data_IF_214373815933
#
_entry.id   IF_214373815933
#
_cell.length_a   1.000
_cell.length_b   1.000
_cell.length_c   1.000
_cell.angle_alpha   90.00
_cell.angle_beta   90.00
_cell.angle_gamma   90.00
#
_symmetry.space_group_name_H-M   'P 1'
#
loop_
_entity.id
_entity.type
_entity.pdbx_description
1 polymer ?
#
# COMPACT_ATOMS: atom_id res chain seq x y z
N UNK A 1 -35.33 15.56 24.15
CA UNK A 1 -34.46 15.62 22.73
C UNK A 1 -35.27 15.70 21.78
N UNK A 2 -35.54 17.45 20.91
CA UNK A 2 -36.14 17.24 20.03
C UNK A 2 -35.84 16.35 19.13
N UNK A 3 -36.10 15.12 18.26
CA UNK A 3 -35.50 14.46 17.03
C UNK A 3 -35.94 15.33 15.82
N UNK A 4 -34.51 15.95 14.92
CA UNK A 4 -35.02 16.54 13.71
C UNK A 4 -35.74 15.97 13.00
N UNK A 5 -37.02 16.64 12.82
CA UNK A 5 -38.35 15.82 12.02
C UNK A 5 -37.37 16.28 10.06
N UNK A 6 -37.11 15.20 9.56
CA UNK A 6 -36.72 15.02 8.00
C UNK A 6 -37.93 14.90 7.33
N UNK A 7 -37.79 15.45 5.95
CA UNK A 7 -38.85 15.72 5.14
C UNK A 7 -38.59 14.12 4.58
N UNK A 8 -40.35 14.21 4.25
CA UNK A 8 -40.25 12.28 3.79
C UNK A 8 -39.01 12.21 2.49
N UNK A 9 -38.91 13.57 1.57
CA UNK A 9 -37.47 13.02 0.92
C UNK A 9 -36.23 11.98 1.49
N UNK A 10 -36.24 13.07 2.53
CA UNK A 10 -34.90 13.43 3.36
C UNK A 10 -34.81 11.80 4.40
N UNK A 11 -36.10 11.46 4.78
CA UNK A 11 -36.61 9.78 5.34
C UNK A 11 -36.04 8.97 4.40
N UNK A 12 -36.90 8.84 3.29
CA UNK A 12 -36.49 7.85 2.15
C UNK A 12 -34.98 7.86 1.61
N UNK A 13 -34.04 8.71 1.34
CA UNK A 13 -32.65 9.11 1.25
C UNK A 13 -32.07 8.25 2.30
N UNK A 14 -32.29 8.63 3.93
CA UNK A 14 -31.83 7.91 4.70
C UNK A 14 -32.30 6.46 5.03
N UNK A 15 -33.28 5.75 4.40
CA UNK A 15 -33.94 4.48 4.73
C UNK A 15 -33.19 3.67 3.59
N UNK A 16 -32.70 4.25 2.40
CA UNK A 16 -31.94 4.02 0.90
C UNK A 16 -30.36 3.50 1.41
N UNK A 17 -29.51 4.84 2.54
CA UNK A 17 -28.55 4.65 3.31
C UNK A 17 -28.12 3.45 3.92
N UNK A 18 -29.15 3.54 4.98
CA UNK A 18 -29.34 2.50 6.43
C UNK A 18 -29.38 1.15 5.71
N UNK A 19 -30.26 0.76 4.91
CA UNK A 19 -30.90 -0.47 4.75
C UNK A 19 -29.99 -1.25 4.52
N UNK A 20 -29.84 -3.00 4.99
CA UNK A 20 -29.18 -3.91 4.49
C UNK A 20 -27.59 -3.86 5.13
N UNK A 21 -27.28 -2.44 6.44
CA UNK A 21 -26.06 -2.31 6.91
C UNK A 21 -26.27 -3.39 8.44
N UNK A 22 -24.83 -3.62 8.10
CA UNK A 22 -25.12 -4.91 9.91
C UNK A 22 -25.52 -3.65 10.66
N UNK A 23 -24.29 -2.19 10.49
CA UNK A 23 -23.84 -1.84 11.95
C UNK A 23 -24.03 -0.40 10.98
N UNK A 24 -24.41 0.61 12.11
CA UNK A 24 -24.65 2.02 11.52
C UNK A 24 -23.93 3.19 12.54
N UNK A 25 -22.88 3.85 12.72
CA UNK A 25 -22.72 4.34 14.07
C UNK A 25 -22.56 6.03 13.49
N UNK A 26 -22.92 6.89 13.83
CA UNK A 26 -23.39 8.60 14.21
C UNK A 26 -24.22 9.00 12.82
N UNK A 27 -25.59 8.00 13.19
CA UNK A 27 -26.66 8.57 11.97
C UNK A 27 -27.32 9.67 13.02
N UNK A 28 -27.21 10.22 14.05
CA UNK A 28 -26.91 11.51 14.34
C UNK A 28 -26.68 12.47 13.47
N UNK A 29 -25.41 12.61 12.96
CA UNK A 29 -24.88 13.71 11.82
C UNK A 29 -25.22 13.54 10.54
N UNK A 30 -25.42 12.14 10.03
CA UNK A 30 -26.16 12.04 9.04
C UNK A 30 -27.40 12.46 9.39
N UNK A 31 -28.67 12.85 9.76
CA UNK A 31 -30.21 12.61 10.27
C UNK A 31 -29.59 14.65 9.86
N UNK A 32 -28.53 15.30 10.52
CA UNK A 32 -28.22 16.75 10.67
C UNK A 32 -27.94 16.95 8.75
N UNK A 33 -27.39 16.26 8.50
CA UNK A 33 -26.81 16.43 7.14
C UNK A 33 -27.80 16.22 5.97
N UNK A 34 -28.57 15.76 6.01
CA UNK A 34 -29.89 15.51 5.27
C UNK A 34 -30.92 16.19 5.78
N UNK A 35 -31.19 16.81 6.57
CA UNK A 35 -32.25 17.91 6.66
C UNK A 35 -31.41 19.21 6.50
N UNK A 36 -29.81 19.50 6.12
CA UNK A 36 -29.67 20.75 5.51
C UNK A 36 -28.96 21.31 4.37
N UNK A 37 -30.60 21.94 4.16
CA UNK A 37 -30.56 22.24 2.30
C UNK A 37 -29.63 22.70 1.82
N UNK A 38 -29.81 22.19 0.44
CA UNK A 38 -28.71 22.01 -0.63
C UNK A 38 -27.23 21.04 -0.23
N UNK A 39 -27.09 20.64 0.97
CA UNK A 39 -25.60 19.81 1.12
C UNK A 39 -25.80 18.72 0.80
N UNK A 40 -24.80 18.77 -0.46
CA UNK A 40 -24.37 17.00 -0.84
C UNK A 40 -23.77 16.68 0.34
N UNK A 41 -24.17 15.67 0.08
CA UNK A 41 -23.48 13.92 1.37
C UNK A 41 -22.39 13.78 0.78
N UNK A 42 -21.06 13.43 0.90
CA UNK A 42 -19.88 13.15 0.57
C UNK A 42 -20.06 11.94 0.91
N UNK A 43 -19.67 10.38 0.54
CA UNK A 43 -19.21 9.25 1.25
C UNK A 43 -18.14 8.62 0.49
N UNK A 44 -17.22 8.43 1.46
CA UNK A 44 -15.95 7.53 0.84
C UNK A 44 -15.86 5.70 0.80
N UNK A 45 -15.63 5.13 -0.24
CA UNK A 45 -15.97 3.43 -0.38
C UNK A 45 -14.24 3.04 -0.53
N UNK A 46 -13.24 2.62 0.39
CA UNK A 46 -12.13 2.31 -0.24
C UNK A 46 -12.09 0.98 -0.32
N UNK A 47 -11.76 0.97 -2.00
CA UNK A 47 -11.58 -0.75 -1.97
C UNK A 47 -9.89 -1.01 -2.07
N UNK A 48 -9.52 -2.45 -1.52
CA UNK A 48 -8.13 -2.98 -1.60
C UNK A 48 -7.83 -3.08 -3.22
N UNK A 49 -7.34 -2.47 -4.05
CA UNK A 49 -7.31 -2.77 -5.21
C UNK A 49 -6.05 -3.70 -5.25
N UNK A 50 -7.14 -5.11 -4.70
CA UNK A 50 -5.27 -6.46 -4.68
C UNK A 50 -6.08 -7.57 -5.56
N UNK A 51 -7.12 -7.55 -6.22
CA UNK A 51 -7.77 -8.50 -6.76
C UNK A 51 -8.67 -8.89 -7.99
N UNK A 52 -8.86 -9.24 -8.41
CA UNK A 52 -9.92 -9.34 -9.81
C UNK A 52 -11.33 -9.01 -8.73
N UNK A 53 -12.44 -8.38 -9.70
CA UNK A 53 -13.97 -8.04 -8.35
C UNK A 53 -14.56 -9.47 -9.04
N UNK A 54 -14.97 -10.16 -8.17
CA UNK A 54 -16.08 -11.05 -8.67
C UNK A 54 -17.69 -10.77 -8.21
N UNK A 55 -18.53 -11.97 -7.97
CA UNK A 55 -19.67 -11.50 -8.02
C UNK A 55 -19.90 -10.90 -6.19
N UNK A 56 -19.49 -10.99 -5.82
CA UNK A 56 -19.05 -10.84 -3.87
C UNK A 56 -18.97 -8.97 -4.00
N UNK A 57 -18.26 -8.22 -5.62
CA UNK A 57 -18.18 -7.27 -5.29
C UNK A 57 -19.72 -6.22 -5.73
N UNK A 58 -20.53 -7.31 -6.33
CA UNK A 58 -22.24 -6.70 -6.11
C UNK A 58 -22.42 -6.41 -4.69
N UNK A 59 -22.30 -6.90 -4.16
CA UNK A 59 -22.89 -6.31 -2.35
C UNK A 59 -22.17 -4.95 -2.32
N UNK A 60 -21.13 -4.57 -2.07
CA UNK A 60 -20.27 -3.16 -1.84
C UNK A 60 -20.69 -2.49 -3.41
N UNK A 61 -20.97 -3.26 -4.40
CA UNK A 61 -21.44 -1.95 -5.29
C UNK A 61 -23.16 -1.70 -5.45
N UNK A 62 -23.82 -2.78 -4.82
CA UNK A 62 -25.34 -2.47 -4.75
C UNK A 62 -25.58 -1.25 -3.78
N UNK A 63 -24.62 -1.46 -2.60
CA UNK A 63 -24.67 -0.41 -1.62
C UNK A 63 -24.57 1.15 -2.43
N UNK A 64 -23.37 0.92 -3.03
CA UNK A 64 -23.07 2.34 -3.70
C UNK A 64 -24.48 2.70 -4.82
N UNK A 65 -24.61 1.83 -5.20
CA UNK A 65 -26.30 2.27 -5.97
C UNK A 65 -27.09 2.74 -5.09
N UNK A 66 -27.30 2.58 -3.76
CA UNK A 66 -28.44 3.17 -2.76
C UNK A 66 -27.77 4.64 -2.23
N UNK A 67 -26.51 4.66 -2.17
CA UNK A 67 -26.19 5.94 -1.97
C UNK A 67 -26.34 6.64 -3.02
N UNK A 68 -25.87 6.46 -4.18
CA UNK A 68 -26.38 7.66 -5.49
C UNK A 68 -27.62 7.62 -5.65
N UNK A 69 -28.53 7.00 -5.78
CA UNK A 69 -30.17 7.25 -5.41
C UNK A 69 -30.27 7.91 -4.38
N UNK A 70 -29.73 7.27 -3.33
CA UNK A 70 -29.54 8.83 -2.19
C UNK A 70 -29.34 10.13 -2.64
N UNK A 71 -29.04 10.29 -3.30
CA UNK A 71 -28.62 12.08 -4.15
C UNK A 71 -27.25 11.89 -3.29
N UNK A 72 -26.15 11.28 -2.64
CA UNK A 72 -24.87 11.49 -2.44
C UNK A 72 -23.78 11.11 -3.24
N UNK A 73 -22.63 11.73 -3.26
CA UNK A 73 -21.42 12.07 -3.97
C UNK A 73 -21.01 11.45 -3.42
N UNK A 74 -20.46 10.00 -4.27
CA UNK A 74 -19.34 8.90 -3.74
C UNK A 74 -17.80 8.94 -4.97
N UNK A 75 -16.40 9.80 -4.35
CA UNK A 75 -15.96 9.85 -4.88
C UNK A 75 -15.04 8.84 -5.19
N UNK A 76 -14.77 8.09 -5.93
CA UNK A 76 -13.83 6.31 -6.26
C UNK A 76 -12.71 7.10 -6.64
N UNK A 77 -11.64 7.49 -5.81
CA UNK A 77 -10.57 7.79 -5.93
C UNK A 77 -9.56 6.24 -6.28
N UNK A 78 -9.05 6.48 -7.41
CA UNK A 78 -8.44 5.33 -8.09
C UNK A 78 -6.81 5.31 -7.04
N UNK A 79 -6.67 4.30 -6.48
CA UNK A 79 -5.11 3.73 -5.94
C UNK A 79 -4.45 3.34 -6.82
N UNK A 80 -3.14 3.58 -6.71
CA UNK A 80 -1.95 3.70 -7.10
C UNK A 80 -1.91 1.95 -7.98
N UNK A 81 -1.77 2.41 -9.37
CA UNK A 81 -1.54 0.66 -10.13
C UNK A 81 -0.45 0.04 -9.20
N UNK A 82 0.26 0.32 -8.57
CA UNK A 82 1.35 -0.14 -7.69
C UNK A 82 0.41 -1.09 -6.53
N UNK A 83 -0.61 -0.50 -5.90
CA UNK A 83 -1.24 -1.18 -4.69
C UNK A 83 -2.22 -2.76 -5.73
N UNK A 84 -2.14 -2.88 -6.60
CA UNK A 84 -2.77 -3.70 -7.31
C UNK A 84 -1.80 -4.94 -7.30
N UNK A 85 -0.98 -4.33 -7.61
CA UNK A 85 0.13 -5.35 -8.42
C UNK A 85 1.21 -5.87 -7.12
N UNK A 86 1.01 -5.58 -5.97
CA UNK A 86 1.77 -5.75 -4.86
C UNK A 86 1.63 -7.58 -4.25
N UNK A 87 -0.05 -7.62 -3.80
CA UNK A 87 -0.79 -8.81 -3.35
C UNK A 87 -0.37 -9.87 -4.94
N UNK A 88 -0.64 -9.55 -6.55
CA UNK A 88 -0.45 -10.66 -7.01
C UNK A 88 1.04 -11.29 -6.96
N UNK A 89 2.06 -10.40 -6.59
CA UNK A 89 3.33 -10.41 -6.79
C UNK A 89 3.26 -11.03 -5.69
N UNK A 90 3.30 -10.31 -4.45
CA UNK A 90 3.58 -11.75 -3.42
C UNK A 90 2.92 -12.75 -3.23
N UNK A 91 1.56 -13.21 -4.16
CA UNK A 91 0.99 -14.86 -4.25
C UNK A 91 1.89 -15.40 -4.84
N UNK A 92 2.32 -14.72 -5.89
CA UNK A 92 3.49 -15.44 -6.97
C UNK A 92 4.43 -15.63 -6.52
N UNK A 93 5.09 -15.37 -5.68
CA UNK A 93 6.57 -15.33 -5.09
C UNK A 93 6.91 -16.66 -4.28
N UNK A 94 5.49 -17.15 -3.73
CA UNK A 94 5.41 -18.74 -3.14
C UNK A 94 6.06 -19.71 -4.42
N UNK A 95 4.69 -19.66 -5.47
CA UNK A 95 5.47 -20.56 -6.52
C UNK A 95 7.51 -20.36 -7.43
N UNK A 96 8.03 -19.05 -6.82
CA UNK A 96 8.98 -18.41 -7.67
C UNK A 96 9.93 -18.99 -6.65
N UNK A 97 9.88 -18.84 -5.38
CA UNK A 97 10.92 -19.44 -4.37
C UNK A 97 10.82 -20.56 -4.07
N UNK A 98 9.31 -21.42 -4.71
CA UNK A 98 9.29 -22.62 -4.64
C UNK A 98 9.57 -23.41 -2.86
N UNK A 99 8.67 -22.45 -2.21
CA UNK A 99 8.17 -22.70 -0.96
C UNK A 99 6.98 -23.65 -0.66
N UNK A 100 7.02 -24.57 0.64
CA UNK A 100 5.72 -25.17 1.31
C UNK A 100 4.91 -24.46 1.37
N UNK A 101 5.22 -23.24 2.30
CA UNK A 101 4.43 -22.41 2.84
C UNK A 101 5.00 -21.03 2.93
N UNK A 102 4.20 -20.09 3.18
CA UNK A 102 4.56 -18.90 3.66
C UNK A 102 3.91 -18.52 5.47
N UNK A 103 4.90 -17.60 6.20
CA UNK A 103 4.60 -16.98 7.53
C UNK A 103 4.72 -15.62 7.27
N UNK A 104 3.49 -15.02 7.96
CA UNK A 104 3.49 -13.71 8.39
C UNK A 104 2.38 -12.91 9.29
N UNK A 105 2.18 -12.08 10.14
CA UNK A 105 1.10 -11.26 10.43
C UNK A 105 -0.60 -11.74 10.00
N UNK A 106 -1.54 -11.74 10.75
CA UNK A 106 -2.46 -11.91 10.86
C UNK A 106 -3.51 -10.60 10.19
N UNK A 107 -2.67 -9.41 9.71
CA UNK A 107 -2.68 -8.29 8.68
C UNK A 107 -2.82 -8.95 7.42
N UNK A 108 -1.66 -10.04 6.97
CA UNK A 108 -1.76 -10.41 5.91
C UNK A 108 -2.42 -11.39 5.18
N UNK A 109 -3.44 -11.84 6.04
CA UNK A 109 -4.62 -12.99 5.79
C UNK A 109 -5.06 -12.95 4.47
N UNK A 110 -5.65 -11.49 4.40
CA UNK A 110 -6.45 -11.18 2.82
C UNK A 110 -5.25 -11.45 1.59
N UNK A 111 -4.40 -11.41 1.76
CA UNK A 111 -3.28 -11.83 0.77
C UNK A 111 -3.01 -13.68 0.34
N UNK A 112 -2.93 -14.20 1.82
CA UNK A 112 -2.73 -15.42 1.88
C UNK A 112 -4.07 -16.14 1.72
N UNK A 113 -5.33 -15.50 1.47
CA UNK A 113 -6.12 -16.20 1.01
C UNK A 113 -6.15 -16.02 -0.62
N UNK A 114 -5.85 -14.99 -0.78
CA UNK A 114 -5.72 -14.52 -2.20
C UNK A 114 -5.18 -15.61 -2.96
N UNK A 115 -3.55 -15.81 -2.37
CA UNK A 115 -2.74 -17.02 -2.81
C UNK A 115 -2.83 -18.67 -2.94
N UNK A 116 -4.18 -18.59 -2.09
CA UNK A 116 -4.62 -20.11 -1.95
C UNK A 116 -5.86 -20.02 -2.93
N UNK A 117 -6.79 -19.21 -3.29
CA UNK A 117 -7.31 -19.04 -3.72
C UNK A 117 -7.22 -19.34 -5.85
N UNK A 118 -6.33 -18.49 -6.16
CA UNK A 118 -5.65 -18.33 -7.21
C UNK A 118 -4.71 -19.05 -7.99
N UNK A 119 -4.28 -19.28 -7.41
CA UNK A 119 -2.76 -20.15 -7.33
C UNK A 119 -3.13 -21.57 -8.23
N UNK A 120 -4.17 -21.96 -7.23
CA UNK A 120 -4.95 -23.26 -8.01
C UNK A 120 -5.57 -23.06 -8.94
N UNK A 121 -6.19 -22.11 -9.74
CA UNK A 121 -6.88 -21.93 -11.40
C UNK A 121 -5.53 -21.75 -11.93
N UNK A 122 -4.44 -21.31 -12.00
CA UNK A 122 -3.40 -21.16 -12.58
C UNK A 122 -2.32 -22.65 -12.73
N UNK A 123 -2.77 -23.71 -12.22
CA UNK A 123 -2.72 -25.15 -11.91
C UNK A 123 -1.50 -24.66 -11.01
N UNK A 124 -1.23 -24.20 -10.30
CA UNK A 124 -0.23 -23.86 -9.22
C UNK A 124 -0.44 -24.75 -8.27
N UNK A 125 0.92 -25.32 -6.91
CA UNK A 125 0.14 -25.96 -5.74
C UNK A 125 -0.16 -24.62 -4.84
N UNK A 126 -1.18 -25.65 -3.74
CA UNK A 126 -1.40 -24.83 -2.48
C UNK A 126 -0.08 -24.73 -1.32
N UNK A 127 0.13 -23.90 -1.22
CA UNK A 127 1.05 -23.54 0.32
C UNK A 127 -0.30 -23.35 1.77
N UNK A 128 0.81 -23.99 2.61
CA UNK A 128 0.50 -23.71 4.22
C UNK A 128 0.88 -22.23 4.57
N UNK A 129 -0.35 -21.33 5.09
CA UNK A 129 0.01 -20.55 6.23
C UNK A 129 -0.09 -20.31 7.44
N UNK A 130 0.67 -19.67 7.90
CA UNK A 130 0.90 -19.47 9.24
C UNK A 130 1.13 -18.41 9.87
N UNK A 131 0.33 -17.55 10.63
CA UNK A 131 -0.16 -16.17 10.59
C UNK A 131 -0.06 -15.94 12.14
N UNK A 132 1.03 -15.25 12.25
CA UNK A 132 0.81 -14.61 14.03
C UNK A 132 0.35 -13.70 13.97
N UNK A 133 -0.26 -13.06 15.51
CA UNK A 133 -0.71 -12.30 16.09
C UNK A 133 -0.93 -11.20 15.74
N UNK A 134 -1.06 -9.86 15.75
CA UNK A 134 -0.66 -8.64 16.05
C UNK A 134 -0.18 -8.22 17.53
N UNK A 135 1.03 -8.45 17.48
CA UNK A 135 1.90 -8.12 18.48
C UNK A 135 1.49 -5.92 18.88
N UNK A 136 0.86 -6.03 20.08
CA UNK A 136 0.55 -4.31 20.44
C UNK A 136 2.29 -3.87 20.48
N UNK A 137 2.21 -2.53 20.46
CA UNK A 137 3.21 -1.72 20.43
C UNK A 137 4.02 -1.24 21.92
N UNK A 138 4.95 -0.52 22.11
CA UNK A 138 5.15 -0.48 23.65
C UNK A 138 4.07 0.90 24.42
N UNK A 139 3.40 1.68 23.41
CA UNK A 139 2.50 2.43 23.74
C UNK A 139 1.34 2.00 23.82
N UNK A 140 0.70 0.73 23.81
CA UNK A 140 -1.02 0.22 23.67
C UNK A 140 -0.95 0.42 22.26
N UNK A 141 -0.62 0.53 20.95
CA UNK A 141 -1.27 0.46 20.08
C UNK A 141 -0.75 -0.27 19.05
N UNK A 142 -1.44 -0.25 17.68
CA UNK A 142 -0.62 -0.98 16.92
C UNK A 142 1.02 0.09 16.44
N UNK A 143 2.32 -0.93 16.48
CA UNK A 143 3.72 -0.31 15.96
C UNK A 143 3.61 0.32 14.92
N UNK A 144 4.03 1.56 14.94
CA UNK A 144 3.72 2.23 13.65
C UNK A 144 5.17 2.93 13.14
N UNK A 145 5.62 3.07 12.20
CA UNK A 145 6.95 3.27 11.30
C UNK A 145 7.04 4.99 11.72
N UNK A 146 5.71 5.51 11.36
CA UNK A 146 5.22 6.65 11.88
C UNK A 146 5.36 7.34 13.10
N UNK A 147 5.54 7.06 14.52
CA UNK A 147 5.71 6.86 15.73
C UNK A 147 6.71 6.87 16.51
N UNK A 148 8.05 7.87 16.45
CA UNK A 148 9.35 7.72 16.78
C UNK A 148 9.42 6.48 18.00
N UNK A 149 8.74 7.06 19.66
CA UNK A 149 8.29 6.44 20.53
C UNK A 149 7.42 5.14 20.61
N UNK A 150 7.05 4.85 19.61
CA UNK A 150 6.18 3.47 19.22
C UNK A 150 6.84 2.18 19.18
N UNK A 151 8.29 2.76 18.80
CA UNK A 151 8.96 1.75 18.73
C UNK A 151 10.13 1.26 19.38
N UNK A 152 10.81 0.66 19.42
CA UNK A 152 12.42 0.38 20.27
C UNK A 152 13.23 0.07 19.16
N UNK A 153 14.26 0.89 18.62
CA UNK A 153 14.62 0.53 17.60
C UNK A 153 16.23 -0.75 17.65
N UNK A 154 16.74 -1.13 16.76
CA UNK A 154 17.70 -1.82 17.35
C UNK A 154 19.13 -1.20 17.66
N UNK A 155 19.14 -0.02 17.26
CA UNK A 155 20.27 0.66 17.39
C UNK A 155 19.92 1.69 18.54
N UNK A 156 19.13 1.77 19.09
CA UNK A 156 19.00 2.66 20.43
C UNK A 156 19.48 2.75 21.40
N UNK A 157 19.99 4.01 21.76
CA UNK A 157 21.33 3.61 23.22
C UNK A 157 19.89 3.01 24.38
N UNK A 158 21.13 2.95 25.23
CA UNK A 158 20.53 2.02 26.58
C UNK A 158 19.50 3.24 27.30
N UNK A 159 19.77 4.40 27.30
CA UNK A 159 19.10 5.69 27.98
C UNK A 159 17.40 5.77 26.62
N UNK A 160 17.78 5.28 26.01
CA UNK A 160 16.50 5.57 24.92
C UNK A 160 15.74 4.38 25.18
N UNK A 161 16.08 3.31 25.25
CA UNK A 161 15.24 2.11 25.51
C UNK A 161 14.79 2.20 26.59
N UNK A 162 15.21 2.24 27.93
CA UNK A 162 15.08 2.74 29.28
C UNK A 162 13.69 3.84 29.31
N UNK A 163 14.06 4.53 28.93
CA UNK A 163 12.94 5.74 28.73
C UNK A 163 12.16 5.22 27.75
N UNK A 164 11.92 4.87 27.10
CA UNK A 164 10.77 4.07 25.94
C UNK A 164 9.91 3.14 26.75
N UNK A 165 10.69 2.24 27.16
CA UNK A 165 9.70 1.14 28.30
C UNK A 165 9.21 1.60 29.84
N UNK A 166 10.02 2.74 29.94
CA UNK A 166 9.30 3.29 31.34
C UNK A 166 7.94 3.99 31.00
N UNK A 167 7.92 4.65 29.64
CA UNK A 167 6.76 5.27 28.97
C UNK A 167 5.83 3.95 28.61
N UNK A 168 5.56 3.14 28.54
CA UNK A 168 5.27 2.18 28.02
C UNK A 168 3.56 1.66 28.82
N UNK A 169 2.72 1.80 28.35
CA UNK A 169 1.52 1.87 28.84
C UNK A 169 0.97 -0.21 29.73
N UNK A 170 1.63 -0.07 30.85
CA UNK A 170 1.67 -1.36 31.50
C UNK A 170 0.60 -1.45 32.80
N UNK A 171 -1.24 -1.44 32.42
CA UNK A 171 -2.05 -1.90 33.02
C UNK A 171 -2.48 -3.38 33.42
N UNK A 172 -2.70 -3.15 34.34
CA UNK A 172 -3.68 -4.63 34.73
C UNK A 172 -5.30 -5.29 34.32
N UNK A 173 -5.70 -3.86 33.62
CA UNK A 173 -6.91 -3.83 32.97
C UNK A 173 -7.23 -4.17 32.13
N UNK A 174 -6.02 -3.52 31.10
CA UNK A 174 -5.99 -3.36 29.28
C UNK A 174 -5.62 -4.54 28.98
N UNK A 175 -6.16 -5.37 28.12
CA UNK A 175 -6.52 -6.25 27.30
C UNK A 175 -4.87 -6.06 26.60
N UNK A 176 -4.73 -5.18 26.39
CA UNK A 176 -3.72 -4.50 25.36
C UNK A 176 -2.46 -4.29 25.30
N UNK A 177 -1.66 -5.19 26.48
CA UNK A 177 -0.40 -4.68 27.45
C UNK A 177 0.60 -4.84 26.43
N UNK A 178 1.25 -4.14 25.98
CA UNK A 178 2.56 -4.00 25.12
C UNK A 178 3.79 -4.87 25.88
N UNK A 179 3.92 -4.37 27.32
CA UNK A 179 5.21 -4.94 27.84
C UNK A 179 4.63 -6.31 28.08
N UNK A 180 3.50 -6.98 28.66
CA UNK A 180 3.17 -8.37 28.83
C UNK A 180 3.19 -9.06 27.54
N UNK A 181 2.81 -8.56 26.52
CA UNK A 181 3.00 -8.85 25.02
C UNK A 181 4.32 -9.43 24.70
N UNK A 182 5.01 -8.52 25.28
CA UNK A 182 6.86 -8.88 25.04
C UNK A 182 7.10 -9.90 25.65
N UNK A 183 7.00 -10.34 26.75
CA UNK A 183 7.44 -10.98 27.86
C UNK A 183 6.75 -12.43 26.96
N UNK A 184 5.30 -12.84 26.30
CA UNK A 184 4.87 -13.66 25.92
C UNK A 184 5.37 -14.23 24.64
N UNK A 185 5.73 -13.53 23.58
CA UNK A 185 5.91 -13.58 22.44
C UNK A 185 7.60 -12.93 22.06
N UNK A 186 8.56 -12.54 22.69
CA UNK A 186 9.59 -12.45 22.79
C UNK A 186 10.53 -13.19 23.79
N UNK A 187 10.48 -12.58 24.85
CA UNK A 187 11.39 -12.70 26.28
C UNK A 187 11.24 -14.36 26.47
N UNK A 188 9.88 -14.89 26.85
CA UNK A 188 10.19 -16.19 27.23
C UNK A 188 10.43 -16.99 26.28
N UNK A 189 10.12 -17.18 25.09
CA UNK A 189 10.42 -18.00 24.22
C UNK A 189 12.20 -18.18 23.53
N UNK A 190 12.77 -16.91 24.33
CA UNK A 190 14.20 -16.68 24.32
C UNK A 190 14.98 -17.39 25.16
N UNK A 191 14.60 -17.47 26.66
CA UNK A 191 14.65 -17.70 27.98
C UNK A 191 14.38 -19.39 27.83
N UNK A 192 13.19 -20.10 27.30
CA UNK A 192 12.81 -21.01 27.41
C UNK A 192 13.94 -22.20 26.94
N UNK A 193 14.45 -23.30 27.44
CA UNK A 193 13.34 -23.77 28.88
C UNK A 193 14.16 -23.64 30.16
N UNK A 194 14.97 -22.00 30.38
CA UNK A 194 15.25 -21.72 31.74
C UNK A 194 14.84 -21.12 32.32
N UNK A 195 14.89 -20.60 33.87
CA UNK A 195 13.86 -19.53 34.20
C UNK A 195 14.36 -18.50 34.21
N UNK A 196 13.59 -17.35 34.42
CA UNK A 196 13.16 -15.77 33.96
C UNK A 196 13.45 -15.31 35.99
N UNK A 197 14.03 -14.58 36.05
CA UNK A 197 13.98 -14.05 37.68
C UNK A 197 13.34 -12.84 37.58
N UNK A 198 12.60 -12.45 38.29
CA UNK A 198 11.54 -11.37 38.36
C UNK A 198 11.53 -10.91 39.30
N UNK A 199 12.40 -9.85 40.11
CA UNK A 199 12.34 -9.46 41.63
C UNK A 199 12.09 -10.58 42.83
N UNK A 200 13.49 -10.90 42.11
CA UNK A 200 13.62 -12.26 42.96
C UNK A 200 13.30 -13.49 43.30
N UNK A 201 11.67 -13.74 42.10
CA UNK A 201 11.38 -14.59 41.79
C UNK A 201 11.52 -15.50 40.74
N UNK A 202 11.66 -17.00 40.41
CA UNK A 202 11.75 -17.70 39.38
C UNK A 202 10.26 -17.56 38.57
N UNK A 203 10.67 -17.55 37.21
CA UNK A 203 9.34 -17.93 36.35
C UNK A 203 9.78 -19.30 35.13
N UNK A 204 9.05 -19.93 35.04
CA UNK A 204 9.27 -20.65 33.90
C UNK A 204 8.29 -20.29 32.49
N UNK A 205 7.16 -20.16 32.78
CA UNK A 205 6.46 -19.81 32.09
C UNK A 205 5.36 -18.40 31.91
N UNK A 206 5.08 -18.18 30.77
CA UNK A 206 4.09 -16.79 30.82
C UNK A 206 2.94 -16.71 31.79
N UNK A 207 2.32 -17.71 31.38
CA UNK A 207 1.08 -18.01 32.13
C UNK A 207 1.42 -17.42 34.04
N UNK A 208 2.36 -18.10 34.65
CA UNK A 208 2.94 -17.71 35.86
C UNK A 208 3.33 -16.43 35.91
N UNK A 209 3.75 -15.70 35.02
CA UNK A 209 4.27 -13.99 35.09
C UNK A 209 2.93 -13.40 35.16
N UNK A 210 1.97 -13.86 34.49
CA UNK A 210 1.03 -13.23 34.05
C UNK A 210 -0.23 -13.00 35.24
N UNK A 211 -0.13 -14.41 35.90
CA UNK A 211 -1.01 -14.52 37.01
C UNK A 211 -0.39 -14.10 38.29
N UNK A 212 0.78 -13.75 38.29
CA UNK A 212 1.26 -12.76 39.51
C UNK A 212 1.06 -11.29 39.14
N UNK A 213 1.30 -10.61 37.79
CA UNK A 213 0.79 -9.82 37.78
C UNK A 213 -0.49 -9.19 37.99
N UNK A 214 -1.21 -10.14 37.61
CA UNK A 214 -3.00 -10.05 37.73
C UNK A 214 -3.51 -9.91 39.82
N UNK A 215 -2.44 -10.90 39.55
CA UNK A 215 -2.89 -11.50 41.61
C UNK A 215 -2.30 -9.72 42.52
N UNK A 216 -1.79 -9.37 41.71
CA UNK A 216 -0.52 -7.83 41.85
C UNK A 216 0.70 -8.54 42.99
N UNK A 217 1.18 -9.41 43.37
CA UNK A 217 2.27 -9.86 43.66
C UNK A 217 3.92 -9.36 42.66
N UNK A 218 3.23 -9.33 41.53
CA UNK A 218 3.97 -7.89 40.73
C UNK A 218 4.13 -7.04 40.54
N UNK A 219 5.06 -5.73 40.38
CA UNK A 219 4.29 -4.68 40.23
C UNK A 219 4.99 -4.35 38.50
N UNK A 220 4.09 -3.58 37.77
CA UNK A 220 4.25 -2.68 36.67
C UNK A 220 5.89 -2.59 36.32
N UNK A 221 6.31 -2.19 36.84
CA UNK A 221 8.20 -1.71 37.63
C UNK A 221 9.20 -2.58 37.95
N UNK A 222 8.52 -3.81 38.11
CA UNK A 222 9.26 -5.05 38.21
C UNK A 222 9.40 -5.48 36.72
N UNK A 223 8.44 -5.72 36.41
CA UNK A 223 8.32 -6.02 34.64
C UNK A 223 8.89 -5.08 33.85
N UNK A 224 8.89 -3.76 33.83
CA UNK A 224 9.55 -2.82 33.24
C UNK A 224 10.99 -2.93 33.29
N UNK A 225 11.57 -3.24 34.49
CA UNK A 225 13.07 -3.51 34.91
C UNK A 225 13.64 -4.59 34.71
N UNK A 226 12.88 -5.48 34.57
CA UNK A 226 13.50 -6.83 34.19
C UNK A 226 14.00 -6.97 32.50
N UNK A 227 12.17 -5.87 31.89
CA UNK A 227 12.40 -6.14 30.17
C UNK A 227 13.47 -4.74 29.74
N UNK A 228 13.71 -4.08 30.17
CA UNK A 228 14.97 -2.84 30.22
C UNK A 228 16.37 -3.82 30.42
N UNK A 229 16.56 -4.49 31.37
CA UNK A 229 17.52 -5.21 31.48
C UNK A 229 17.80 -6.15 30.50
N UNK A 230 17.16 -7.25 29.99
CA UNK A 230 16.93 -8.37 28.46
C UNK A 230 17.17 -7.22 27.75
N UNK A 231 16.22 -6.18 27.52
CA UNK A 231 16.73 -5.75 25.96
C UNK A 231 17.80 -5.06 25.92
N UNK A 232 18.32 -4.67 26.60
CA UNK A 232 19.78 -3.82 27.14
C UNK A 232 20.88 -4.65 26.49
N UNK A 233 20.78 -5.85 27.26
CA UNK A 233 21.46 -6.94 26.77
C UNK A 233 21.52 -7.28 25.28
N UNK A 234 20.60 -7.89 25.11
CA UNK A 234 20.46 -8.25 23.57
C UNK A 234 20.68 -7.30 22.87
N UNK A 235 20.17 -6.31 22.46
CA UNK A 235 21.05 -5.10 21.84
C UNK A 235 21.83 -5.18 21.66
N UNK A 236 22.73 -4.63 23.09
CA UNK A 236 24.17 -4.66 22.97
C UNK A 236 24.74 -5.19 21.94
N UNK A 237 24.62 -6.67 22.21
CA UNK A 237 25.00 -7.87 21.28
C UNK A 237 25.10 -7.86 19.54
N UNK A 238 23.74 -7.09 19.12
CA UNK A 238 23.83 -6.85 18.03
C UNK A 238 24.50 -5.22 17.41
N UNK A 239 24.29 -4.28 18.83
CA UNK A 239 25.27 -2.99 18.14
C UNK A 239 26.24 -3.20 18.23
N UNK A 240 27.20 -4.02 18.88
CA UNK A 240 28.74 -4.63 18.86
C UNK A 240 28.91 -5.34 17.41
N UNK A 241 27.95 -6.01 16.61
CA UNK A 241 28.16 -6.74 15.10
C UNK A 241 27.91 -5.50 14.34
N UNK A 242 27.14 -4.68 14.70
CA UNK A 242 26.77 -2.93 14.10
C UNK A 242 28.13 -2.15 13.61
N UNK A 243 29.06 -2.33 14.46
CA UNK A 243 30.34 -1.34 14.67
C UNK A 243 31.20 -1.43 13.24
N UNK A 244 30.92 -1.80 12.40
CA UNK A 244 31.69 -1.71 11.01
C UNK A 244 31.23 -0.86 10.56
N UNK A 245 32.29 -0.45 9.35
CA UNK A 245 32.72 0.53 8.71
C UNK A 245 31.05 0.52 7.55
N UNK A 246 31.04 -0.64 7.46
CA UNK A 246 29.86 -1.14 6.18
C UNK A 246 28.78 -1.08 6.75
N UNK A 247 28.27 -1.14 7.88
CA UNK A 247 26.76 -0.67 8.32
C UNK A 247 26.70 0.36 8.79
N UNK A 248 28.17 1.57 8.81
CA UNK A 248 27.93 2.78 9.46
C UNK A 248 27.37 3.64 8.19
N UNK A 249 28.26 3.10 6.81
CA UNK A 249 28.33 3.68 5.89
C UNK A 249 26.74 3.72 5.49
N UNK A 250 25.89 2.06 5.16
CA UNK A 250 24.56 2.01 5.05
C UNK A 250 24.08 2.76 6.05
N UNK A 251 24.00 2.79 7.14
CA UNK A 251 22.94 4.23 8.20
C UNK A 251 23.10 5.02 7.47
N UNK A 252 24.42 6.10 6.97
CA UNK A 252 24.30 7.33 6.76
C UNK A 252 23.71 7.23 5.33
N UNK A 253 24.21 6.77 4.87
CA UNK A 253 23.00 6.46 2.96
C UNK A 253 21.78 6.17 3.16
N UNK A 254 21.36 4.86 4.14
CA UNK A 254 19.96 4.55 3.86
C UNK A 254 18.92 5.53 4.95
N UNK A 255 19.57 6.61 5.65
CA UNK A 255 18.28 7.24 6.67
C UNK A 255 18.71 8.42 6.48
N UNK A 256 19.54 9.21 5.63
CA UNK A 256 19.82 10.77 5.03
C UNK A 256 18.32 11.10 5.41
N UNK A 257 18.16 12.14 5.64
CA UNK A 257 17.16 13.24 5.46
C UNK A 257 17.00 13.60 4.17
N UNK A 258 16.07 12.76 3.03
CA UNK A 258 15.84 13.35 1.88
C UNK A 258 14.73 14.77 2.53
N UNK A 259 15.34 15.63 2.25
CA UNK A 259 14.44 16.59 1.73
C UNK A 259 13.79 16.61 0.43
N UNK A 260 12.81 16.38 0.84
CA UNK A 260 11.72 15.75 -0.59
C UNK A 260 11.88 17.52 -1.35
N UNK A 261 13.01 17.92 -1.88
CA UNK A 261 12.82 19.23 -2.80
C UNK A 261 12.02 18.31 -3.77
N UNK A 262 11.05 18.30 -4.29
CA UNK A 262 9.97 17.92 -5.70
C UNK A 262 10.99 18.37 -6.27
N UNK A 263 11.42 17.64 -7.37
CA UNK A 263 12.47 18.46 -8.24
C UNK A 263 11.36 19.37 -9.16
N UNK A 264 11.65 20.30 -9.59
CA UNK A 264 11.06 21.90 -10.11
C UNK A 264 10.77 20.61 -11.47
N UNK A 265 9.98 20.87 -12.15
CA UNK A 265 9.95 20.16 -13.09
C UNK A 265 10.70 20.95 -14.37
N UNK A 266 12.15 19.74 -14.20
CA UNK A 266 13.20 20.24 -15.40
C UNK A 266 13.20 21.47 -16.58
N UNK A 267 13.00 22.95 -16.23
CA UNK A 267 12.25 23.66 -17.46
C UNK A 267 13.65 22.80 -19.24
N UNK A 268 11.84 22.10 -19.56
CA UNK A 268 12.23 21.66 -21.07
C UNK A 268 13.09 22.92 -21.89
N UNK A 269 14.46 22.70 -22.53
CA UNK A 269 15.43 23.15 -23.51
C UNK A 269 14.39 23.48 -24.72
N UNK A 270 14.42 25.06 -24.79
CA UNK A 270 14.00 25.61 -26.28
C UNK A 270 14.98 25.52 -26.94
N UNK A 271 14.33 24.18 -27.84
CA UNK A 271 15.23 23.83 -29.17
C UNK A 271 14.75 24.75 -30.48
N UNK A 272 15.17 26.00 -30.61
CA UNK A 272 15.44 26.54 -31.65
C UNK A 272 15.63 25.62 -33.00
N UNK A 273 14.79 26.06 -34.21
CA UNK A 273 14.51 25.82 -35.38
C UNK A 273 14.24 26.56 -36.34
N UNK A 274 14.99 26.33 -37.53
CA UNK A 274 14.90 27.52 -38.65
C UNK A 274 13.24 27.36 -38.88
N UNK A 275 13.06 28.68 -39.82
CA UNK A 275 11.55 28.41 -40.17
C UNK A 275 11.03 27.33 -41.45
N UNK A 276 12.34 26.77 -42.32
CA UNK A 276 12.10 25.66 -42.80
C UNK A 276 11.93 24.07 -41.72
N UNK A 277 12.98 23.99 -41.01
CA UNK A 277 12.63 23.19 -39.72
C UNK A 277 10.77 23.20 -39.09
N UNK A 278 10.40 24.26 -39.17
CA UNK A 278 9.36 24.57 -38.34
C UNK A 278 8.39 23.60 -39.24
N UNK A 279 7.77 24.38 -40.60
CA UNK A 279 7.05 23.59 -41.57
C UNK A 279 6.98 22.44 -41.81
N UNK A 280 8.44 21.90 -41.60
CA UNK A 280 8.65 20.16 -41.73
C UNK A 280 7.91 19.49 -40.77
N UNK A 281 8.02 20.59 -39.10
CA UNK A 281 7.57 20.20 -37.84
C UNK A 281 5.82 20.09 -37.80
N UNK A 282 5.38 20.99 -38.53
CA UNK A 282 4.10 21.50 -38.81
C UNK A 282 3.50 20.21 -39.87
N UNK A 283 3.88 20.13 -40.99
CA UNK A 283 3.81 18.75 -41.61
C UNK A 283 3.94 17.59 -41.20
N UNK A 284 4.51 16.90 -40.28
CA UNK A 284 4.61 16.03 -39.65
C UNK A 284 3.67 15.42 -38.53
N UNK A 285 3.53 16.39 -37.88
CA UNK A 285 2.07 16.68 -36.77
C UNK A 285 1.10 16.96 -37.48
N UNK A 286 0.86 17.76 -38.60
CA UNK A 286 -0.25 17.42 -39.04
C UNK A 286 -1.40 17.91 -38.83
N UNK A 287 -2.90 17.36 -38.53
CA UNK A 287 -3.95 17.04 -37.61
C UNK A 287 -3.91 16.31 -36.71
N UNK A 288 -2.65 15.23 -36.48
CA UNK A 288 -2.49 14.75 -35.23
C UNK A 288 -2.63 15.73 -33.90
N UNK A 289 -2.51 15.18 -32.49
CA UNK A 289 -3.22 15.16 -31.16
C UNK A 289 -2.03 15.10 -31.17
N UNK A 290 -1.14 16.16 -30.51
CA UNK A 290 0.21 16.34 -29.44
C UNK A 290 -0.11 16.21 -27.98
N UNK A 291 0.46 15.44 -27.60
CA UNK A 291 0.39 14.94 -25.79
C UNK A 291 0.73 16.21 -25.42
N UNK A 292 0.21 17.08 -24.20
CA UNK A 292 0.82 18.28 -23.92
C UNK A 292 1.27 19.37 -24.73
N UNK A 293 0.77 19.71 -25.92
CA UNK A 293 1.07 20.36 -26.82
C UNK A 293 2.80 20.16 -27.04
N UNK A 294 3.30 19.38 -26.71
CA UNK A 294 4.84 19.27 -27.09
C UNK A 294 5.35 18.45 -27.90
N UNK A 295 6.02 19.67 -28.83
CA UNK A 295 7.18 18.57 -29.73
C UNK A 295 8.33 18.76 -29.92
N UNK A 296 8.82 18.71 -28.20
CA UNK A 296 10.12 19.81 -28.14
C UNK A 296 11.23 18.34 -28.38
N UNK A 297 10.99 17.17 -28.43
CA UNK A 297 11.82 16.09 -29.13
C UNK A 297 11.53 15.64 -30.28
N UNK A 298 10.66 16.09 -30.96
CA UNK A 298 10.66 16.19 -32.24
C UNK A 298 11.38 17.16 -33.22
N UNK A 299 11.41 18.45 -32.39
CA UNK A 299 12.39 19.77 -32.84
C UNK A 299 13.66 19.60 -32.62
N UNK A 300 13.85 19.08 -31.65
CA UNK A 300 15.41 18.00 -31.44
C UNK A 300 16.03 17.30 -32.44
N UNK A 301 15.34 16.49 -32.84
CA UNK A 301 15.61 15.66 -33.82
C UNK A 301 15.94 16.33 -35.16
N UNK A 302 14.92 17.10 -35.21
CA UNK A 302 15.14 18.15 -36.55
C UNK A 302 16.03 18.43 -36.71
N UNK A 303 16.24 19.70 -35.45
CA UNK A 303 17.22 20.30 -35.51
C UNK A 303 18.62 20.05 -35.88
N UNK A 304 18.53 18.45 -35.37
CA UNK A 304 19.88 17.75 -34.90
C UNK A 304 20.43 17.21 -36.40
N UNK A 305 19.63 16.76 -37.46
CA UNK A 305 19.66 16.31 -38.16
C UNK A 305 19.59 14.45 -38.28
N UNK A 306 18.76 14.07 -36.51
CA UNK A 306 19.05 12.51 -36.62
C UNK A 306 17.81 12.34 -37.37
N UNK A 307 17.61 10.44 -37.35
CA UNK A 307 16.78 10.15 -37.13
C UNK A 307 15.66 9.91 -36.33
N UNK A 308 14.18 9.84 -37.06
CA UNK A 308 13.37 10.36 -35.82
C UNK A 308 12.81 8.83 -36.08
N UNK A 309 13.08 8.42 -34.14
CA UNK A 309 12.71 6.76 -33.89
C UNK A 309 11.15 7.00 -33.43
N UNK A 310 10.28 6.20 -34.01
CA UNK A 310 9.55 6.41 -33.86
C UNK A 310 8.67 4.58 -33.72
N UNK A 311 7.60 4.76 -32.87
CA UNK A 311 6.94 3.12 -32.23
C UNK A 311 5.89 3.46 -32.62
N UNK A 312 5.48 2.29 -32.89
CA UNK A 312 3.69 1.82 -33.20
C UNK A 312 3.25 0.44 -32.82
N UNK A 313 2.02 0.31 -31.58
CA UNK A 313 2.42 -0.27 -31.12
C UNK A 313 0.43 -0.58 -31.20
N UNK A 314 0.67 -2.23 -31.87
CA UNK A 314 -0.44 -2.62 -32.07
C UNK A 314 -0.45 -3.75 -30.88
N UNK A 315 -2.29 -3.33 -30.83
CA UNK A 315 -2.84 -4.11 -29.31
C UNK A 315 -4.11 -5.68 -30.31
N UNK A 316 -3.46 -6.87 -30.80
CA UNK A 316 -4.31 -7.60 -31.43
C UNK A 316 -5.74 -8.22 -30.79
N UNK A 317 -6.68 -7.13 -30.42
CA UNK A 317 -8.04 -7.70 -30.13
C UNK A 317 -8.65 -7.50 -30.55
N UNK A 318 -8.98 -9.20 -31.08
CA UNK A 318 -9.99 -9.61 -31.73
C UNK A 318 -9.10 -9.87 -33.55
N UNK A 319 -10.02 -9.58 -34.27
CA UNK A 319 -9.88 -9.69 -36.22
C UNK A 319 -8.97 -8.74 -36.72
N UNK A 320 -8.00 -8.65 -37.40
CA UNK A 320 -7.07 -7.86 -38.01
C UNK A 320 -8.09 -6.36 -39.02
N UNK A 321 -7.98 -5.80 -38.82
CA UNK A 321 -9.20 -4.36 -39.59
C UNK A 321 -8.24 -3.00 -39.92
N UNK A 322 -8.69 -2.61 -41.00
CA UNK A 322 -8.02 -1.14 -42.02
C UNK A 322 -7.68 -0.31 -40.19
N UNK A 323 -8.03 0.19 -39.34
CA UNK A 323 -7.50 0.74 -37.92
C UNK A 323 -6.22 0.09 -37.75
N UNK A 324 -5.66 -0.65 -37.97
CA UNK A 324 -3.98 -1.27 -37.75
C UNK A 324 -2.89 -0.95 -38.70
N UNK A 325 -3.90 -0.22 -40.14
CA UNK A 325 -2.84 0.27 -41.16
C UNK A 325 -2.71 1.58 -40.58
N UNK A 326 -3.53 1.94 -40.00
CA UNK A 326 -3.37 3.89 -39.71
C UNK A 326 -1.88 4.19 -39.35
N UNK A 327 -1.73 3.60 -38.41
CA UNK A 327 0.12 4.05 -38.04
C UNK A 327 1.00 3.57 -39.31
N UNK A 328 0.96 2.45 -39.90
CA UNK A 328 2.25 2.27 -40.97
C UNK A 328 1.72 3.16 -41.91
N UNK A 329 0.42 3.46 -42.44
CA UNK A 329 0.29 4.45 -43.51
C UNK A 329 1.09 6.01 -43.47
N UNK A 330 0.84 6.33 -42.05
CA UNK A 330 1.48 7.23 -41.58
C UNK A 330 3.04 7.32 -41.70
N UNK A 331 3.90 6.31 -41.57
CA UNK A 331 5.16 5.87 -41.28
C UNK A 331 5.57 6.36 -43.14
N UNK A 332 4.96 5.61 -43.54
CA UNK A 332 4.97 5.54 -45.00
C UNK A 332 4.42 6.79 -45.82
N UNK A 333 4.34 7.77 -45.38
CA UNK A 333 3.76 9.28 -45.64
C UNK A 333 4.98 9.89 -45.52
N UNK A 334 5.65 9.61 -43.98
CA UNK A 334 7.17 9.98 -43.55
C UNK A 334 8.16 9.83 -44.69
N UNK A 335 8.15 8.26 -44.97
CA UNK A 335 9.44 8.46 -45.73
C UNK A 335 9.11 8.80 -47.12
N UNK A 336 7.65 8.38 -47.86
CA UNK A 336 7.68 9.09 -48.92
C UNK A 336 7.99 10.38 -49.48
N UNK A 337 8.11 11.42 -47.87
CA UNK A 337 8.43 12.84 -47.94
C UNK A 337 9.62 13.32 -48.07
N UNK A 338 10.47 12.00 -47.72
CA UNK A 338 11.99 12.09 -47.14
C UNK A 338 12.47 12.40 -45.87
N UNK A 339 11.87 12.51 -45.31
CA UNK A 339 11.76 12.16 -43.46
C UNK A 339 12.44 11.08 -43.11
N UNK A 340 13.59 10.79 -42.82
CA UNK A 340 14.48 9.74 -42.22
C UNK A 340 13.78 9.50 -40.91
N UNK A 341 13.05 8.29 -41.24
CA UNK A 341 12.57 7.41 -39.50
C UNK A 341 13.10 6.13 -39.37
N UNK A 342 13.30 5.65 -38.53
CA UNK A 342 13.45 4.89 -37.82
C UNK A 342 12.23 3.76 -37.21
N UNK A 343 11.57 3.30 -37.53
CA UNK A 343 10.10 2.83 -37.51
C UNK A 343 10.55 0.87 -36.53
N UNK A 344 9.73 1.20 -35.16
CA UNK A 344 9.58 -0.25 -34.67
C UNK A 344 8.00 -0.76 -34.56
N UNK A 345 7.59 -1.46 -35.29
CA UNK A 345 6.24 -1.95 -34.75
C UNK A 345 6.53 -2.84 -33.65
N UNK A 346 5.83 -2.63 -33.31
CA UNK A 346 5.39 -3.38 -31.77
C UNK A 346 4.03 -4.16 -31.38
N UNK A 347 3.74 -5.32 -31.95
CA UNK A 347 2.59 -6.19 -31.55
C UNK A 347 2.69 -7.02 -29.99
N UNK A 348 2.07 -5.88 -29.68
CA UNK A 348 1.79 -6.36 -27.94
C UNK A 348 0.67 -7.20 -27.68
N UNK A 349 1.07 -9.06 -27.39
CA UNK A 349 0.32 -10.07 -27.45
C UNK A 349 0.16 -10.19 -25.57
N UNK A 350 0.61 -9.74 -24.99
CA UNK A 350 0.34 -9.46 -23.00
C UNK A 350 -0.77 -8.82 -23.13
N UNK A 351 -1.73 -8.39 -23.90
CA UNK A 351 -2.90 -7.45 -23.73
C UNK A 351 -3.81 -8.30 -24.49
N UNK A 352 -3.65 -9.15 -25.94
CA UNK A 352 -4.31 -10.11 -26.03
C UNK A 352 -4.22 -11.57 -25.16
N UNK A 353 -3.49 -11.62 -24.35
CA UNK A 353 -3.49 -12.90 -23.23
C UNK A 353 -3.99 -12.22 -22.21
N UNK A 354 -4.00 -11.60 -21.92
CA UNK A 354 -5.14 -10.53 -20.33
C UNK A 354 -6.69 -10.40 -21.06
N UNK A 355 -6.71 -10.02 -22.03
CA UNK A 355 -8.23 -10.22 -22.70
C UNK A 355 -8.62 -11.50 -23.04
N UNK A 356 -8.12 -12.14 -23.16
CA UNK A 356 -8.28 -13.58 -23.49
C UNK A 356 -8.73 -14.51 -22.55
N UNK A 357 -9.63 -14.19 -21.28
CA UNK A 357 -11.14 -14.57 -21.01
C UNK A 357 -11.95 -15.08 -22.49
N UNK A 358 -11.82 -15.88 -23.26
CA UNK A 358 -12.47 -16.72 -23.95
C UNK A 358 -12.07 -18.09 -23.64
#
# INVERSE_FOLDING_TARGET
MNGIQLSDEAQTRKSLILRNLQEALGVDKLEKQLSTDGKVVHVYWGTATTGKPHVGYFVPMRKIADFLQAGLKVPVESPLLSGLLYPLLQALDEQYLKVDGQFGGVDQRKIFILAEEQLPKLKLGKRWHLMNPMVPGLTGSKMSSSEIDSKIDLLDSHDVVERKILGAACSRQETDNGVLAFFNYVLIPIVSPNSLIIADKEFFTYDEIKDSFLSGTLSAEDLKKTLIEFLNELLAKVQDHCRSDVVREALEKGYKEVTETMAEPRERPVVQVTDQQLSLIEQIVGNDLLIGDDNTALRSCIANGRAIRVTFTIHPKGRFHLGFLKGLLKMKSLIERGINIEGVVLISDTEAFLDNEK
#
